data_IF_519747979256
#
_entry.id   IF_519747979256
#
_cell.length_a   1.000
_cell.length_b   1.000
_cell.length_c   1.000
_cell.angle_alpha   90.00
_cell.angle_beta   90.00
_cell.angle_gamma   90.00
#
_symmetry.space_group_name_H-M   'P 1'
#
loop_
_entity.id
_entity.type
_entity.pdbx_description
1 polymer ?
#
# COMPACT_ATOMS: atom_id res chain seq x y z
N UNK A 1 12.47 29.24 -10.45
CA UNK A 1 12.34 27.92 -11.33
C UNK A 1 13.32 26.43 -10.64
N UNK A 2 13.40 26.54 -9.36
CA UNK A 2 14.00 25.56 -8.79
C UNK A 2 12.41 24.78 -7.65
N UNK A 3 11.68 24.72 -8.14
CA UNK A 3 10.98 23.79 -7.39
C UNK A 3 10.78 22.47 -8.60
N UNK A 4 11.60 22.24 -8.13
CA UNK A 4 11.59 20.42 -8.73
C UNK A 4 10.83 19.62 -8.42
N UNK A 5 9.43 19.34 -9.96
CA UNK A 5 8.43 18.59 -9.65
C UNK A 5 8.63 17.67 -9.30
N UNK A 6 9.67 16.43 -9.17
CA UNK A 6 9.82 14.98 -8.46
C UNK A 6 10.22 14.82 -7.35
N UNK A 7 10.96 16.13 -6.27
CA UNK A 7 10.68 15.99 -5.16
C UNK A 7 9.30 16.41 -4.40
N UNK A 8 8.21 17.52 -4.92
CA UNK A 8 7.15 17.39 -4.65
C UNK A 8 6.53 16.91 -5.16
N UNK A 9 6.51 15.66 -6.22
CA UNK A 9 5.58 14.58 -5.85
C UNK A 9 5.91 13.52 -5.02
N UNK A 10 7.30 13.24 -4.97
CA UNK A 10 7.78 12.07 -3.78
C UNK A 10 6.79 12.35 -2.23
N UNK A 11 7.37 13.84 -1.54
CA UNK A 11 6.79 14.28 -0.70
C UNK A 11 5.28 13.95 -0.42
N UNK A 12 4.79 14.35 -1.47
CA UNK A 12 2.94 13.66 -1.76
C UNK A 12 2.90 12.52 -1.22
N UNK A 13 3.81 11.38 -2.37
CA UNK A 13 3.17 10.21 -2.98
C UNK A 13 4.31 9.33 -1.55
N UNK A 14 5.33 9.59 -0.26
CA UNK A 14 6.23 9.19 0.42
C UNK A 14 4.79 8.68 1.41
N UNK A 15 4.03 9.38 2.16
CA UNK A 15 3.78 8.82 3.11
C UNK A 15 2.59 7.98 2.98
N UNK A 16 2.05 7.96 1.43
CA UNK A 16 1.05 6.47 1.62
C UNK A 16 1.63 5.81 1.11
N UNK A 17 2.94 5.66 0.40
CA UNK A 17 3.19 4.14 -0.20
C UNK A 17 4.11 3.67 1.66
N UNK A 18 4.85 4.41 2.51
CA UNK A 18 5.02 4.08 3.75
C UNK A 18 3.59 3.55 4.40
N UNK A 19 2.48 4.31 4.42
CA UNK A 19 1.11 3.48 4.90
C UNK A 19 1.32 1.97 4.29
N UNK A 20 1.00 2.11 3.28
CA UNK A 20 0.81 0.87 2.64
C UNK A 20 1.68 0.07 2.99
N UNK A 21 3.03 -0.30 3.08
CA UNK A 21 4.23 -0.88 3.78
C UNK A 21 3.79 -1.23 5.20
N UNK A 22 3.25 -0.49 5.60
CA UNK A 22 3.19 -0.93 7.00
C UNK A 22 1.57 -1.91 7.46
N UNK A 23 0.82 -1.13 6.84
CA UNK A 23 -0.65 -2.03 6.87
C UNK A 23 -0.33 -3.56 6.08
N UNK A 24 0.08 -3.73 5.47
CA UNK A 24 0.88 -4.98 4.85
C UNK A 24 1.88 -5.50 5.78
N UNK A 25 2.25 -4.62 6.63
CA UNK A 25 3.78 -5.82 7.49
C UNK A 25 2.51 -5.40 8.81
N UNK A 26 2.55 -4.95 9.41
CA UNK A 26 1.41 -4.53 10.96
C UNK A 26 0.38 -4.56 10.96
N UNK A 27 -0.61 -4.86 10.17
CA UNK A 27 -1.97 -4.57 10.41
C UNK A 27 -2.50 -6.07 10.69
N UNK A 28 -3.21 -6.42 11.64
CA UNK A 28 -3.72 -7.89 12.36
C UNK A 28 -5.05 -8.53 11.68
N UNK A 29 -5.52 -7.05 10.55
CA UNK A 29 -6.54 -7.76 10.05
C UNK A 29 -5.79 -8.51 8.39
N UNK A 30 -4.58 -7.79 8.12
CA UNK A 30 -4.17 -8.51 7.02
C UNK A 30 -3.28 -10.06 7.65
N UNK A 31 -2.67 -10.08 8.66
CA UNK A 31 -2.33 -11.23 9.05
C UNK A 31 -3.32 -12.66 9.39
N UNK A 32 -4.27 -11.69 9.51
CA UNK A 32 -6.00 -12.55 9.49
C UNK A 32 -6.35 -13.19 8.60
N UNK A 33 -6.51 -12.15 7.00
CA UNK A 33 -6.48 -12.82 6.01
C UNK A 33 -5.23 -13.67 5.59
N UNK A 34 -4.05 -13.41 6.04
CA UNK A 34 -3.04 -14.38 5.65
C UNK A 34 -3.02 -15.78 6.49
N UNK A 35 -3.35 -15.64 7.82
CA UNK A 35 -3.76 -16.68 8.53
C UNK A 35 -4.67 -17.99 8.16
N UNK A 36 -6.24 -17.54 7.18
CA UNK A 36 -7.17 -17.98 6.44
C UNK A 36 -6.79 -18.88 5.54
N UNK A 37 -5.90 -17.76 4.78
CA UNK A 37 -5.27 -18.60 3.77
C UNK A 37 -4.17 -19.55 3.90
N UNK A 38 -3.41 -19.24 4.74
CA UNK A 38 -2.80 -20.64 5.32
C UNK A 38 -3.74 -22.08 6.24
N UNK A 39 -4.24 -21.69 6.46
CA UNK A 39 -5.41 -22.47 7.09
C UNK A 39 -6.30 -23.12 5.98
N UNK A 40 -6.45 -22.56 4.75
CA UNK A 40 -7.03 -23.14 3.93
C UNK A 40 -5.82 -23.74 3.22
N UNK A 41 -4.66 -23.84 2.71
CA UNK A 41 -3.58 -24.02 2.15
C UNK A 41 -3.58 -25.68 2.72
N UNK A 42 -3.48 -25.91 4.09
CA UNK A 42 -3.31 -26.94 4.50
C UNK A 42 -4.74 -28.32 4.58
N UNK A 43 -5.66 -27.35 4.69
CA UNK A 43 -7.25 -28.19 4.20
C UNK A 43 -7.22 -28.70 2.71
N UNK A 44 -6.43 -27.96 1.82
CA UNK A 44 -7.46 -28.21 0.43
C UNK A 44 -5.89 -29.10 -0.34
N UNK A 45 -5.10 -29.12 0.41
CA UNK A 45 -4.11 -30.03 0.03
C UNK A 45 -4.80 -31.78 -0.42
N UNK A 46 -5.80 -32.07 0.44
CA UNK A 46 -6.51 -33.05 0.48
C UNK A 46 -7.55 -33.45 -0.02
N UNK A 47 -8.79 -32.09 -0.32
CA UNK A 47 -10.10 -32.31 -0.49
C UNK A 47 -10.58 -31.33 -1.79
N UNK A 48 -9.57 -30.54 -2.45
CA UNK A 48 -9.57 -29.93 -3.54
C UNK A 48 -9.28 -30.50 -4.93
N UNK A 49 -9.91 -30.51 -5.94
CA UNK A 49 -9.60 -30.72 -7.20
C UNK A 49 -9.27 -29.28 -8.13
N UNK A 50 -8.26 -29.36 -9.39
CA UNK A 50 -7.91 -28.82 -10.43
C UNK A 50 -9.71 -28.84 -11.35
N UNK A 51 -10.15 -27.70 -11.92
CA UNK A 51 -11.28 -27.33 -12.41
C UNK A 51 -11.23 -26.17 -13.30
N UNK A 52 -11.17 -26.11 -14.82
CA UNK A 52 -11.00 -25.04 -15.36
C UNK A 52 -10.27 -23.67 -15.40
N UNK A 53 -8.88 -24.63 -14.83
CA UNK A 53 -7.64 -23.54 -14.28
C UNK A 53 -7.91 -23.16 -12.78
N UNK A 54 -8.84 -23.25 -11.90
CA UNK A 54 -8.74 -23.33 -10.76
C UNK A 54 -9.09 -24.01 -9.94
N UNK A 55 -8.53 -24.35 -8.51
CA UNK A 55 -8.88 -24.89 -7.42
C UNK A 55 -10.36 -24.50 -7.10
N UNK A 56 -10.91 -25.92 -7.44
CA UNK A 56 -12.75 -26.06 -6.67
C UNK A 56 -13.14 -27.18 -6.07
N UNK A 57 -14.28 -27.14 -5.18
CA UNK A 57 -14.52 -27.55 -4.16
C UNK A 57 -15.00 -29.66 -4.78
N UNK A 58 -14.99 -30.29 -4.52
CA UNK A 58 -15.50 -31.67 -5.51
C UNK A 58 -16.48 -31.81 -6.16
N UNK A 59 -17.75 -30.77 -5.62
CA UNK A 59 -19.18 -30.29 -6.62
C UNK A 59 -18.70 -29.49 -7.24
N UNK A 60 -17.66 -28.52 -7.09
CA UNK A 60 -17.11 -27.69 -8.21
C UNK A 60 -18.23 -26.42 -8.42
N UNK A 61 -18.84 -25.98 -7.08
CA UNK A 61 -19.61 -25.01 -6.44
C UNK A 61 -18.76 -23.83 -6.28
N UNK A 62 -17.81 -23.87 -5.72
CA UNK A 62 -17.13 -22.58 -5.24
C UNK A 62 -15.51 -22.66 -5.22
N UNK A 63 -14.85 -21.50 -5.98
CA UNK A 63 -13.46 -21.43 -5.53
C UNK A 63 -12.82 -21.49 -4.62
N UNK A 64 -11.59 -22.02 -4.62
CA UNK A 64 -10.84 -21.34 -3.11
C UNK A 64 -10.50 -20.09 -2.49
N UNK A 65 -11.00 -18.83 -3.69
CA UNK A 65 -11.13 -17.92 -3.06
C UNK A 65 -12.77 -17.03 -2.55
N UNK A 66 -13.55 -17.89 -3.07
CA UNK A 66 -14.78 -17.82 -2.41
C UNK A 66 -14.84 -18.46 -1.09
N UNK A 67 -14.64 -19.66 -0.78
CA UNK A 67 -14.01 -20.04 0.35
C UNK A 67 -13.35 -19.44 1.69
N UNK A 68 -12.45 -18.35 0.89
CA UNK A 68 -11.58 -17.92 2.16
C UNK A 68 -12.49 -16.72 2.13
N UNK A 69 -12.92 -16.02 1.22
CA UNK A 69 -13.59 -14.62 2.08
C UNK A 69 -14.86 -15.45 2.30
N UNK A 70 -15.62 -16.30 2.24
CA UNK A 70 -16.48 -16.95 2.96
C UNK A 70 -16.51 -17.11 4.89
N UNK A 71 -15.14 -17.89 5.14
CA UNK A 71 -14.87 -18.06 6.03
C UNK A 71 -14.56 -17.18 6.97
N UNK A 72 -13.83 -15.79 6.53
CA UNK A 72 -13.86 -14.48 6.92
C UNK A 72 -14.93 -14.06 7.25
N UNK A 73 -15.99 -13.88 6.30
CA UNK A 73 -17.78 -13.52 6.98
C UNK A 73 -17.90 -14.33 7.98
N UNK A 74 -17.64 -15.62 7.93
CA UNK A 74 -18.34 -16.34 9.03
C UNK A 74 -18.05 -15.98 10.47
N UNK A 75 -16.58 -15.72 10.38
CA UNK A 75 -16.17 -14.93 11.87
C UNK A 75 -16.51 -13.71 12.42
N UNK A 76 -17.35 -13.36 11.27
CA UNK A 76 -18.23 -11.99 12.17
C UNK A 76 -19.31 -11.87 12.13
N UNK A 77 -19.89 -13.22 10.72
CA UNK A 77 -21.47 -13.08 10.92
C UNK A 77 -21.80 -14.06 12.15
N UNK A 78 -20.81 -15.27 12.99
CA UNK A 78 -21.19 -16.01 13.91
C UNK A 78 -21.00 -15.18 15.27
N UNK A 79 -20.44 -14.26 15.34
CA UNK A 79 -19.87 -12.85 16.53
C UNK A 79 -20.96 -12.11 16.81
N UNK A 80 -22.23 -11.72 15.74
CA UNK A 80 -23.02 -10.93 15.79
C UNK A 80 -24.47 -11.18 15.94
N UNK A 81 -24.97 -10.23 16.87
CA UNK A 81 -26.39 -10.43 16.52
C UNK A 81 -27.25 -10.44 15.62
N UNK A 82 -28.50 -11.13 14.90
CA UNK A 82 -29.60 -10.96 13.74
C UNK A 82 -29.63 -9.45 13.44
N UNK A 83 -29.43 -9.17 14.41
CA UNK A 83 -30.48 -7.25 14.47
C UNK A 83 -30.33 -6.35 14.15
N UNK A 84 -29.03 -6.26 13.83
CA UNK A 84 -28.19 -5.20 13.36
C UNK A 84 -27.24 -5.49 12.25
N UNK A 85 -27.54 -4.46 11.27
CA UNK A 85 -26.25 -5.15 10.48
C UNK A 85 -25.09 -4.68 10.48
N UNK A 86 -24.51 -5.84 10.71
CA UNK A 86 -22.97 -6.20 11.42
C UNK A 86 -22.41 -5.64 9.88
N UNK A 87 -21.65 -4.84 9.42
CA UNK A 87 -20.62 -4.37 8.49
C UNK A 87 -19.51 -5.16 8.44
N UNK A 88 -19.53 -6.27 7.77
CA UNK A 88 -18.29 -6.62 7.73
C UNK A 88 -17.38 -5.94 7.34
N UNK A 89 -15.90 -5.61 7.79
CA UNK A 89 -15.12 -4.81 7.86
C UNK A 89 -14.55 -5.65 6.37
N UNK A 90 -13.75 -4.33 5.39
CA UNK A 90 -12.75 -4.89 4.63
C UNK A 90 -11.23 -4.98 5.52
N UNK A 91 -10.60 -6.04 5.24
CA UNK A 91 -9.59 -6.61 6.05
C UNK A 91 -8.34 -6.10 5.58
N UNK A 92 -8.03 -5.05 4.00
CA UNK A 92 -6.86 -5.41 3.32
C UNK A 92 -6.75 -3.78 3.03
N UNK A 93 -5.25 -3.43 2.72
CA UNK A 93 -5.55 -1.81 2.32
C UNK A 93 -6.25 -1.48 0.96
N UNK A 94 -6.81 -0.22 1.14
CA UNK A 94 -7.31 -0.04 -0.02
C UNK A 94 -6.68 0.17 -1.25
N UNK A 95 -7.01 -0.40 -2.65
CA UNK A 95 -7.04 -0.96 -3.64
C UNK A 95 -6.38 0.24 -4.29
N UNK A 96 -6.98 1.35 -4.33
CA UNK A 96 -6.45 2.43 -5.35
C UNK A 96 -5.15 2.79 -4.26
N UNK A 97 -5.11 3.06 -3.49
CA UNK A 97 -3.73 3.30 -2.46
C UNK A 97 -2.42 2.60 -3.05
N UNK A 98 -3.09 1.16 -2.80
CA UNK A 98 -1.95 -0.18 -3.30
C UNK A 98 -1.60 0.34 -4.75
N UNK A 99 -2.50 0.76 -5.62
CA UNK A 99 -2.42 1.05 -6.79
C UNK A 99 -1.60 2.40 -7.13
N UNK A 100 -1.29 3.21 -6.31
CA UNK A 100 -0.90 4.06 -5.88
C UNK A 100 0.81 3.89 -5.68
N UNK A 101 1.12 2.78 -4.62
CA UNK A 101 2.30 2.66 -4.43
C UNK A 101 3.33 1.70 -5.28
N UNK A 102 2.39 1.25 -6.38
CA UNK A 102 2.81 -0.12 -7.31
C UNK A 102 3.45 0.96 -8.58
N UNK A 103 3.02 2.40 -8.31
CA UNK A 103 3.51 3.65 -9.72
C UNK A 103 4.29 3.81 -9.06
N UNK A 104 4.87 4.18 -7.67
CA UNK A 104 6.27 4.14 -7.43
C UNK A 104 7.87 3.68 -7.86
N UNK A 105 8.43 4.71 -8.64
CA UNK A 105 9.68 3.95 -8.65
C UNK A 105 11.08 4.93 -8.03
N UNK A 106 11.29 3.98 -6.91
CA UNK A 106 12.13 4.03 -5.77
C UNK A 106 13.49 4.48 -6.31
N UNK A 107 13.88 3.70 -7.17
CA UNK A 107 15.24 3.67 -8.06
C UNK A 107 15.61 5.15 -8.85
N UNK A 108 14.29 5.59 -9.46
CA UNK A 108 14.39 6.71 -9.83
C UNK A 108 14.43 7.96 -9.45
N UNK A 109 13.76 8.17 -8.11
CA UNK A 109 13.66 8.84 -7.24
C UNK A 109 15.22 9.32 -6.52
N UNK A 110 15.72 7.80 -5.92
CA UNK A 110 16.96 7.91 -5.77
C UNK A 110 18.07 8.60 -6.82
N UNK A 111 17.91 8.30 -8.18
CA UNK A 111 18.70 8.82 -8.84
C UNK A 111 18.66 10.24 -9.07
N UNK A 112 17.20 11.11 -8.86
CA UNK A 112 17.22 12.39 -8.57
C UNK A 112 17.85 13.19 -7.73
N UNK A 113 17.93 12.15 -5.89
CA UNK A 113 18.53 12.36 -5.70
C UNK A 113 20.06 13.02 -5.40
N UNK A 114 20.54 11.57 -5.54
CA UNK A 114 21.99 11.91 -5.95
C UNK A 114 22.76 13.10 -7.17
N UNK A 115 21.41 13.12 -8.27
CA UNK A 115 21.67 14.33 -9.62
C UNK A 115 21.60 16.02 -8.41
N UNK A 116 20.54 16.20 -7.67
CA UNK A 116 19.97 17.07 -6.56
C UNK A 116 21.78 17.27 -6.21
N UNK A 117 22.18 16.47 -5.14
CA UNK A 117 22.82 16.56 -4.06
C UNK A 117 24.27 16.84 -5.47
N UNK A 118 24.58 16.45 -6.31
CA UNK A 118 25.80 17.04 -6.86
C UNK A 118 25.92 18.45 -7.45
N UNK A 119 24.51 18.56 -8.07
CA UNK A 119 23.98 19.96 -8.45
C UNK A 119 24.03 20.95 -7.31
N UNK A 120 23.88 20.84 -5.96
CA UNK A 120 24.02 21.46 -4.57
C UNK A 120 25.65 22.11 -4.99
N UNK A 121 26.37 20.51 -4.27
CA UNK A 121 27.86 20.50 -4.40
C UNK A 121 28.22 21.79 -5.85
N UNK A 122 27.90 21.88 -7.09
CA UNK A 122 28.54 22.65 -7.98
C UNK A 122 28.11 24.06 -8.01
N UNK A 123 26.54 24.19 -6.70
CA UNK A 123 26.28 25.49 -7.19
C UNK A 123 27.64 26.47 -5.81
N UNK A 124 27.33 25.10 -4.64
CA UNK A 124 28.17 26.02 -3.45
C UNK A 124 29.60 26.20 -4.04
N UNK A 125 30.16 25.53 -4.91
CA UNK A 125 31.57 25.90 -5.79
C UNK A 125 31.40 27.65 -6.26
N UNK A 126 30.34 26.94 -6.96
CA UNK A 126 30.22 28.72 -8.05
C UNK A 126 30.22 29.72 -7.08
N UNK A 127 29.59 29.80 -5.74
CA UNK A 127 29.05 30.96 -4.62
C UNK A 127 30.63 30.77 -4.37
N UNK A 128 30.79 30.02 -3.91
CA UNK A 128 32.46 30.44 -3.22
C UNK A 128 33.58 31.24 -4.37
N UNK A 129 32.88 30.79 -5.82
CA UNK A 129 34.29 31.04 -6.50
C UNK A 129 33.54 32.50 -7.14
N UNK A 130 32.33 32.96 -6.91
CA UNK A 130 31.82 34.72 -6.84
C UNK A 130 32.02 35.66 -5.89
N UNK A 131 31.91 34.60 -4.56
CA UNK A 131 32.22 35.34 -3.31
C UNK A 131 33.94 36.07 -3.25
N UNK A 132 34.68 34.73 -4.01
CA UNK A 132 36.09 35.38 -3.86
C UNK A 132 36.84 36.29 -4.76
N UNK A 133 35.69 36.16 -5.70
CA UNK A 133 36.21 37.31 -7.22
C UNK A 133 35.70 38.36 -6.81
N UNK A 134 34.79 38.80 -6.22
CA UNK A 134 33.81 40.01 -5.90
C UNK A 134 34.65 41.00 -5.14
N UNK A 135 34.88 42.36 -5.29
CA UNK A 135 34.86 43.49 -4.52
C UNK A 135 34.27 43.33 -3.32
N UNK A 136 35.19 43.96 -1.97
CA UNK A 136 35.01 43.88 -0.62
C UNK A 136 33.22 44.77 -0.61
N UNK A 137 33.05 45.57 -1.23
CA UNK A 137 31.69 46.61 -1.36
C UNK A 137 30.84 45.98 -1.75
N UNK A 138 30.99 45.10 -3.18
CA UNK A 138 29.99 44.07 -3.73
C UNK A 138 29.55 42.81 -3.36
N UNK A 139 29.96 42.41 -2.47
CA UNK A 139 29.91 41.09 -1.95
C UNK A 139 29.21 40.97 -0.82
N UNK A 140 28.43 41.88 -0.18
CA UNK A 140 27.41 41.86 0.58
C UNK A 140 26.00 42.48 -0.18
N UNK A 141 25.46 42.17 -1.12
CA UNK A 141 24.19 41.18 -0.65
C UNK A 141 24.37 39.78 -1.01
N UNK A 142 24.91 39.67 -1.69
CA UNK A 142 25.12 37.99 -2.77
C UNK A 142 25.69 37.06 -1.99
N UNK A 143 26.41 36.95 -1.03
CA UNK A 143 27.20 36.15 -0.24
C UNK A 143 25.73 35.85 1.39
N UNK A 144 25.28 36.99 1.58
CA UNK A 144 24.14 36.73 2.20
C UNK A 144 23.02 35.98 1.75
N UNK A 145 22.50 36.37 0.33
CA UNK A 145 20.97 35.49 -0.08
C UNK A 145 21.59 34.10 -0.59
N UNK A 146 22.69 34.03 -1.21
CA UNK A 146 23.24 32.97 -1.85
C UNK A 146 23.64 31.95 -0.20
N UNK A 147 24.22 32.11 0.41
CA UNK A 147 24.36 31.49 1.32
C UNK A 147 23.19 30.83 2.32
N UNK A 148 22.19 32.10 2.73
CA UNK A 148 20.54 31.40 3.29
C UNK A 148 20.05 30.48 2.39
N UNK A 149 20.06 30.52 1.07
CA UNK A 149 19.51 29.96 -0.31
C UNK A 149 20.66 28.11 -0.27
N UNK A 150 21.99 28.25 -0.14
CA UNK A 150 22.86 26.79 0.06
C UNK A 150 21.90 26.45 1.73
N UNK A 151 21.55 26.91 2.48
CA UNK A 151 21.15 26.75 3.55
C UNK A 151 20.28 25.94 3.68
N UNK A 152 19.19 26.42 3.36
CA UNK A 152 17.78 25.79 3.42
C UNK A 152 18.16 24.93 2.06
N UNK A 153 18.39 24.90 1.02
CA UNK A 153 18.69 23.65 -0.10
C UNK A 153 19.80 22.62 0.82
N UNK A 154 20.53 22.49 1.83
CA UNK A 154 20.81 21.83 2.46
C UNK A 154 19.79 20.82 3.31
N UNK A 155 18.81 21.55 4.15
CA UNK A 155 18.20 21.02 5.22
C UNK A 155 17.39 20.26 4.27
N UNK A 156 16.70 20.90 3.11
CA UNK A 156 15.70 20.46 2.23
C UNK A 156 16.07 18.91 1.56
N UNK A 157 17.48 19.22 1.14
CA UNK A 157 18.20 17.44 0.67
C UNK A 157 18.15 17.10 1.63
N UNK A 158 18.65 17.09 2.89
CA UNK A 158 18.20 16.22 3.84
C UNK A 158 17.26 15.40 4.43
N UNK A 159 16.17 16.40 4.44
CA UNK A 159 15.09 15.94 4.86
C UNK A 159 14.36 14.99 3.64
N UNK A 160 14.67 15.22 2.28
CA UNK A 160 13.99 14.28 1.28
C UNK A 160 14.95 13.44 1.32
N UNK A 161 16.44 13.44 1.62
CA UNK A 161 16.89 12.15 1.43
C UNK A 161 16.34 10.91 2.89
N UNK A 162 16.24 11.54 4.06
CA UNK A 162 15.70 10.96 5.05
C UNK A 162 14.86 10.04 4.82
N UNK A 163 13.67 11.12 4.21
CA UNK A 163 12.16 10.34 3.67
C UNK A 163 12.23 8.58 2.65
N UNK A 164 13.24 9.11 1.50
CA UNK A 164 13.79 8.40 0.45
C UNK A 164 14.08 7.01 1.41
N UNK A 165 15.29 7.40 2.47
CA UNK A 165 15.90 5.84 3.13
C UNK A 165 14.59 5.48 3.68
N UNK A 166 13.71 5.96 4.76
CA UNK A 166 12.35 5.36 5.16
C UNK A 166 11.69 4.66 4.46
N UNK A 167 11.22 5.13 3.15
CA UNK A 167 10.72 4.37 2.09
C UNK A 167 11.07 3.10 1.75
N UNK A 168 12.83 3.09 1.52
CA UNK A 168 13.64 1.99 0.90
C UNK A 168 13.80 1.23 2.09
N UNK A 169 13.62 1.59 3.21
CA UNK A 169 14.09 0.62 4.92
C UNK A 169 12.86 -0.26 4.55
N UNK A 170 11.68 0.42 4.63
CA UNK A 170 10.20 0.10 4.98
C UNK A 170 9.89 -1.01 3.53
N UNK A 171 10.07 -0.99 2.73
CA UNK A 171 9.59 -1.41 1.69
C UNK A 171 11.02 -2.70 1.58
N UNK A 172 11.76 -2.41 1.83
CA UNK A 172 13.07 -4.04 2.30
C UNK A 172 12.22 -5.11 3.12
N UNK A 173 11.78 -4.80 4.01
CA UNK A 173 11.31 -5.03 5.22
C UNK A 173 10.10 -5.68 4.97
N UNK A 174 9.36 -4.94 3.93
CA UNK A 174 7.86 -5.99 3.44
C UNK A 174 8.30 -7.04 2.12
N UNK A 175 9.37 -6.56 1.41
CA UNK A 175 9.86 -7.85 0.68
C UNK A 175 10.10 -9.04 1.45
N UNK A 176 11.44 -8.94 2.35
CA UNK A 176 11.62 -9.71 3.24
C UNK A 176 10.46 -10.60 4.32
N UNK A 177 9.65 -9.87 4.66
CA UNK A 177 8.10 -10.20 5.08
C UNK A 177 7.57 -11.45 4.72
N UNK A 178 7.85 -11.35 2.86
CA UNK A 178 6.95 -11.93 2.09
C UNK A 178 7.80 -13.01 1.55
N UNK A 179 8.98 -13.19 1.52
CA UNK A 179 10.05 -13.77 1.27
C UNK A 179 10.70 -13.39 -0.13
N UNK A 180 10.20 -11.83 -0.86
CA UNK A 180 10.71 -11.85 -1.98
C UNK A 180 12.00 -11.49 -2.66
N UNK A 181 12.69 -11.51 -3.60
CA UNK A 181 13.95 -10.52 -3.35
C UNK A 181 14.15 -9.41 -3.46
N UNK A 182 15.08 -9.01 -2.61
CA UNK A 182 15.45 -7.39 -2.64
C UNK A 182 15.14 -6.36 -3.63
N UNK A 183 16.19 -7.12 -4.81
CA UNK A 183 15.23 -6.48 -6.01
C UNK A 183 14.44 -6.41 -6.44
N UNK A 184 12.83 -6.43 -6.64
CA UNK A 184 11.64 -6.99 -7.06
C UNK A 184 11.50 -5.08 -6.36
N UNK A 185 10.93 -5.05 -7.74
CA UNK A 185 10.26 -3.15 -7.78
C UNK A 185 9.02 -3.11 -7.45
N UNK A 186 8.57 -2.29 -6.83
CA UNK A 186 7.20 -1.72 -6.37
C UNK A 186 6.08 -2.29 -6.75
N UNK A 187 5.88 -2.08 -8.09
CA UNK A 187 5.27 -2.17 -9.35
C UNK A 187 5.13 -3.67 -9.14
N UNK A 188 5.84 -4.50 -9.06
CA UNK A 188 5.65 -5.73 -9.44
C UNK A 188 5.05 -6.32 -8.09
N UNK A 189 5.95 -5.93 -6.93
CA UNK A 189 5.07 -6.63 -5.71
C UNK A 189 3.52 -5.88 -5.27
N UNK A 190 3.25 -4.93 -5.48
CA UNK A 190 2.40 -3.91 -5.47
C UNK A 190 1.07 -4.38 -6.10
N UNK A 191 1.15 -4.38 -7.81
CA UNK A 191 0.28 -5.06 -8.84
C UNK A 191 -0.07 -6.27 -8.20
N UNK A 192 0.53 -7.36 -8.02
CA UNK A 192 -0.25 -8.61 -7.08
C UNK A 192 -1.34 -8.57 -5.93
N UNK A 193 -0.58 -7.61 -4.81
CA UNK A 193 -1.32 -7.03 -3.86
C UNK A 193 -2.98 -5.94 -4.07
N UNK A 194 -2.65 -4.99 -5.42
CA UNK A 194 -3.66 -4.58 -5.88
C UNK A 194 -5.09 -5.43 -6.38
N UNK A 195 -4.34 -6.41 -7.15
CA UNK A 195 -5.53 -7.31 -8.12
C UNK A 195 -5.96 -7.80 -6.72
N UNK A 196 -5.19 -8.58 -5.88
CA UNK A 196 -5.56 -9.33 -4.57
C UNK A 196 -6.57 -8.57 -3.86
N UNK A 197 -6.30 -7.47 -3.63
CA UNK A 197 -7.12 -6.47 -2.99
C UNK A 197 -8.77 -6.19 -3.45
N UNK A 198 -8.35 -6.02 -4.78
CA UNK A 198 -9.74 -5.66 -5.60
C UNK A 198 -10.54 -7.23 -5.37
N UNK A 199 -10.08 -7.99 -6.20
CA UNK A 199 -10.90 -9.08 -6.13
C UNK A 199 -11.32 -9.27 -4.28
N UNK A 200 -10.56 -9.62 -3.39
CA UNK A 200 -11.41 -9.40 -2.44
C UNK A 200 -12.06 -8.47 -1.71
N UNK A 201 -12.15 -7.29 -2.16
CA UNK A 201 -13.56 -6.48 -1.94
C UNK A 201 -14.67 -6.58 -2.78
N UNK A 202 -14.87 -7.12 -3.60
CA UNK A 202 -15.63 -7.51 -4.54
C UNK A 202 -16.67 -8.49 -4.26
N UNK A 203 -15.72 -9.27 -3.83
CA UNK A 203 -16.40 -10.63 -3.46
C UNK A 203 -16.70 -10.36 -2.05
N UNK A 204 -16.54 -9.96 -1.15
CA UNK A 204 -16.78 -9.78 -0.06
C UNK A 204 -18.05 -8.89 0.20
N UNK A 205 -18.23 -7.97 -0.93
CA UNK A 205 -19.63 -7.27 -1.22
C UNK A 205 -20.83 -8.22 -1.91
N UNK A 206 -19.94 -8.86 -2.79
CA UNK A 206 -21.31 -10.10 -3.67
C UNK A 206 -21.67 -11.33 -2.41
N UNK A 207 -20.97 -12.00 -2.05
CA UNK A 207 -21.36 -12.83 -0.33
C UNK A 207 -22.04 -12.02 0.89
N UNK A 208 -21.73 -11.05 1.18
CA UNK A 208 -22.59 -10.20 2.34
C UNK A 208 -23.36 -10.25 1.98
N UNK A 209 -23.81 -9.40 0.44
CA UNK A 209 -25.15 -8.83 -0.25
C UNK A 209 -25.94 -10.52 -0.37
N UNK A 210 -25.72 -11.77 -0.95
CA UNK A 210 -26.43 -12.98 -0.62
C UNK A 210 -26.67 -13.43 0.57
N UNK A 211 -25.88 -13.32 1.94
CA UNK A 211 -26.19 -13.94 3.17
C UNK A 211 -27.33 -12.94 3.94
N UNK A 212 -27.42 -11.28 3.50
CA UNK A 212 -28.07 -10.48 3.67
C UNK A 212 -30.13 -10.67 3.07
N UNK A 213 -29.63 -11.17 1.68
CA UNK A 213 -30.39 -11.42 1.34
C UNK A 213 -31.31 -12.67 1.37
N UNK A 214 -30.89 -13.53 1.92
CA UNK A 214 -31.03 -15.31 2.78
C UNK A 214 -31.90 -14.63 3.98
N UNK A 215 -31.01 -13.81 4.90
CA UNK A 215 -32.23 -13.67 5.88
C UNK A 215 -33.39 -12.67 5.82
N UNK A 216 -33.21 -12.06 5.00
CA UNK A 216 -34.87 -11.29 4.58
C UNK A 216 -35.69 -12.02 4.03
N UNK A 217 -35.10 -13.32 3.28
CA UNK A 217 -36.24 -14.24 2.86
C UNK A 217 -36.58 -15.04 3.79
N UNK A 218 -35.55 -15.83 4.34
CA UNK A 218 -36.42 -16.14 6.16
C UNK A 218 -37.24 -15.60 7.12
N UNK A 219 -37.34 -14.37 7.11
CA UNK A 219 -37.49 -13.32 7.98
C UNK A 219 -38.72 -13.07 7.49
N UNK A 220 -39.45 -13.06 6.27
CA UNK A 220 -40.66 -12.71 5.57
C UNK A 220 -41.19 -14.08 5.67
N UNK A 221 -40.92 -15.37 5.19
CA UNK A 221 -41.36 -16.47 5.44
C UNK A 221 -41.82 -16.96 6.85
N UNK A 222 -40.93 -16.80 7.63
CA UNK A 222 -41.58 -16.98 9.26
C UNK A 222 -42.32 -16.48 9.44
N UNK A 223 -42.51 -14.74 9.93
CA UNK A 223 -43.62 -13.84 9.69
C UNK A 223 -44.92 -14.18 8.69
N UNK A 224 -45.00 -14.70 7.59
CA UNK A 224 -46.31 -15.59 6.96
C UNK A 224 -46.85 -16.20 8.03
N UNK A 225 -45.77 -17.55 8.48
CA UNK A 225 -46.33 -18.86 9.25
C UNK A 225 -46.48 -18.17 10.19
N UNK A 226 -46.34 -17.35 10.96
CA UNK A 226 -47.20 -17.19 12.33
C UNK A 226 -48.20 -15.99 12.23
N UNK A 227 -48.99 -15.76 11.13
CA UNK A 227 -50.13 -15.12 11.49
C UNK A 227 -51.49 -15.82 10.86
N UNK A 228 -50.90 -17.31 10.66
CA UNK A 228 -52.42 -18.24 10.42
C UNK A 228 -52.87 -19.16 10.98
#
# INVERSE_FOLDING_TARGET
AFEDSASQRWSLASPRFISVCRQLYESRSVRKVLSLVLALGSRTCSTMVPAEGALMDSENTCTLFQVLVSMYIDEYWESGSPELGTVVPFPLPDPEEVKQAAEVDLAGVKGELRHLSARLIANEKIVRKVATSSAPSEREPFAKKMNSFLDRAKKDLSEFRETVTDAETCYCNILMYFCQPPSTPPKEFFSHWAAFCVDFKEQLRRQVNLRQRGVTKFNISSSVESNG
#
